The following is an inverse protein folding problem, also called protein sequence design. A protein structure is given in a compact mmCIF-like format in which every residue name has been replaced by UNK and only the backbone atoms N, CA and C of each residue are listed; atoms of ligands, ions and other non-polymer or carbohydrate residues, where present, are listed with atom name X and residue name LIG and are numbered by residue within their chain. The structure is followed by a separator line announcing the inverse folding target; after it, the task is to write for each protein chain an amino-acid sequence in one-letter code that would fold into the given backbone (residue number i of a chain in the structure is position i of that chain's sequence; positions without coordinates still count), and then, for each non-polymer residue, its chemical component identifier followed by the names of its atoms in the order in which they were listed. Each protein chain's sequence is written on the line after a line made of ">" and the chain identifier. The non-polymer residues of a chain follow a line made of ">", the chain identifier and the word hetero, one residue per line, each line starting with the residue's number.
data_IF_205365606329
#
_entry.id   IF_205365606329
#
_cell.length_a   1.000
_cell.length_b   1.000
_cell.length_c   1.000
_cell.angle_alpha   90.00
_cell.angle_beta   90.00
_cell.angle_gamma   90.00
#
_symmetry.space_group_name_H-M   'P 1'
#
loop_
_entity.id
_entity.type
_entity.pdbx_description
1 polymer ?
#
# COMPACT_ATOMS: atom_id res chain seq x y z
N UNK A 1 27.12 -3.66 -3.43
CA UNK A 1 25.62 -4.31 -3.88
C UNK A 1 26.35 -5.89 -4.70
N UNK A 2 26.34 -5.94 -5.53
CA UNK A 2 27.00 -7.08 -6.31
C UNK A 2 27.33 -8.10 -5.52
N UNK A 3 28.15 -8.21 -4.81
CA UNK A 3 28.87 -9.36 -3.58
C UNK A 3 28.07 -9.87 -2.92
N UNK A 4 26.95 -9.19 -1.85
CA UNK A 4 26.18 -9.35 -1.49
C UNK A 4 24.97 -10.02 -1.69
N UNK A 5 24.80 -9.58 -3.19
CA UNK A 5 23.46 -10.51 -4.02
C UNK A 5 24.15 -11.67 -4.50
N UNK A 6 25.23 -12.36 -4.80
CA UNK A 6 25.96 -12.98 -5.33
C UNK A 6 26.24 -14.01 -4.22
N UNK A 7 26.60 -13.65 -3.06
CA UNK A 7 26.57 -14.34 -2.03
C UNK A 7 25.20 -14.84 -1.30
N UNK A 8 24.36 -14.04 -1.49
CA UNK A 8 23.02 -14.54 -1.10
C UNK A 8 22.26 -15.54 -2.24
N UNK A 9 22.67 -15.36 -3.43
CA UNK A 9 21.68 -16.25 -4.21
C UNK A 9 22.70 -17.22 -4.81
N UNK A 10 24.39 -17.51 -4.53
CA UNK A 10 24.82 -18.14 -4.91
C UNK A 10 25.44 -18.25 -6.59
N UNK A 11 25.23 -16.64 -7.12
CA UNK A 11 25.49 -16.94 -8.42
C UNK A 11 25.94 -15.35 -8.92
N UNK A 12 26.94 -15.27 -9.77
CA UNK A 12 27.89 -14.28 -9.73
C UNK A 12 26.90 -13.04 -10.34
N UNK A 13 26.86 -11.73 -10.13
CA UNK A 13 26.01 -10.65 -10.60
C UNK A 13 26.60 -10.23 -12.25
N UNK A 14 26.03 -10.45 -13.31
CA UNK A 14 26.61 -10.43 -14.81
C UNK A 14 26.29 -9.05 -14.89
N UNK A 15 24.82 -8.47 -14.71
CA UNK A 15 24.23 -6.97 -14.90
C UNK A 15 24.01 -6.06 -13.95
N UNK A 16 23.70 -4.75 -13.54
CA UNK A 16 22.90 -4.26 -13.22
C UNK A 16 22.36 -3.58 -13.98
N UNK A 17 21.11 -3.07 -13.16
CA UNK A 17 20.04 -1.86 -13.93
C UNK A 17 19.15 -1.04 -13.20
N UNK A 18 19.20 0.17 -13.13
CA UNK A 18 18.25 0.44 -12.29
C UNK A 18 17.17 0.48 -12.60
N UNK A 19 16.31 0.02 -11.98
CA UNK A 19 14.59 0.21 -12.37
C UNK A 19 14.34 1.89 -11.70
N UNK A 20 13.58 1.94 -12.63
CA UNK A 20 12.63 3.86 -12.12
C UNK A 20 11.22 3.34 -11.06
N UNK A 21 11.46 3.51 -9.74
CA UNK A 21 9.64 3.30 -9.14
C UNK A 21 9.85 3.32 -8.01
N UNK A 22 10.61 4.40 -7.25
CA UNK A 22 10.65 4.63 -5.51
C UNK A 22 11.53 5.82 -5.36
N UNK A 23 10.35 7.09 -5.24
CA UNK A 23 11.63 8.43 -4.34
C UNK A 23 12.08 7.53 -2.97
N UNK A 24 11.56 6.85 -2.74
CA UNK A 24 12.56 6.59 -1.24
C UNK A 24 14.15 5.32 -1.20
N UNK A 25 13.80 4.38 -2.46
CA UNK A 25 14.55 3.54 -2.04
C UNK A 25 15.36 3.09 -3.53
N UNK A 26 16.80 3.09 -3.12
CA UNK A 26 17.34 2.45 -4.41
C UNK A 26 16.96 1.12 -4.97
N UNK A 27 16.48 1.10 -6.00
CA UNK A 27 15.87 -0.43 -6.56
C UNK A 27 16.72 -0.55 -7.68
N UNK A 28 17.12 -1.90 -8.04
CA UNK A 28 17.86 -2.20 -9.16
C UNK A 28 17.52 -3.51 -9.16
N UNK A 29 17.81 -4.17 -10.83
CA UNK A 29 17.50 -5.39 -11.92
C UNK A 29 18.59 -5.86 -11.40
N UNK A 30 18.98 -7.33 -11.03
CA UNK A 30 20.14 -7.45 -10.83
C UNK A 30 19.94 -8.87 -12.20
N UNK A 31 21.00 -9.04 -13.05
CA UNK A 31 21.07 -10.06 -13.95
C UNK A 31 22.11 -11.29 -13.16
N UNK A 32 22.07 -12.63 -13.15
CA UNK A 32 23.05 -13.54 -12.30
C UNK A 32 23.62 -14.14 -13.60
N UNK A 33 24.85 -14.60 -13.52
CA UNK A 33 25.44 -15.60 -14.50
C UNK A 33 24.40 -17.05 -14.81
N UNK A 34 23.92 -17.37 -14.09
CA UNK A 34 23.28 -18.70 -14.11
C UNK A 34 21.58 -17.98 -15.10
N UNK A 35 21.64 -17.25 -15.65
CA UNK A 35 20.29 -16.15 -16.24
C UNK A 35 19.06 -16.35 -15.44
N UNK A 36 18.83 -15.94 -14.12
CA UNK A 36 18.05 -15.43 -13.18
C UNK A 36 18.32 -14.25 -13.03
N UNK A 37 16.87 -13.25 -13.03
CA UNK A 37 16.83 -11.87 -13.09
C UNK A 37 16.31 -11.66 -11.12
N UNK A 38 16.76 -11.23 -10.62
CA UNK A 38 16.38 -10.36 -9.04
C UNK A 38 15.95 -9.04 -8.92
N UNK A 39 15.29 -8.35 -8.36
CA UNK A 39 15.25 -7.07 -8.08
C UNK A 39 15.72 -6.86 -6.76
N UNK A 40 16.77 -6.34 -6.57
CA UNK A 40 17.51 -5.55 -5.03
C UNK A 40 16.76 -4.24 -5.16
N UNK A 41 16.37 -4.59 -3.59
CA UNK A 41 16.47 -2.58 -2.85
C UNK A 41 17.01 -2.88 -1.55
N UNK A 42 17.74 -1.54 -1.65
CA UNK A 42 18.67 -1.02 -0.17
C UNK A 42 17.54 0.02 0.59
N UNK A 43 17.61 -0.09 1.50
CA UNK A 43 17.16 0.72 2.70
C UNK A 43 16.98 0.38 4.17
N UNK A 44 16.86 0.90 5.14
CA UNK A 44 16.63 0.75 6.61
C UNK A 44 15.39 0.31 6.61
N UNK A 45 13.80 0.37 5.85
CA UNK A 45 13.16 -0.25 5.99
C UNK A 45 12.84 -1.41 5.33
N UNK A 46 13.70 -2.29 4.30
CA UNK A 46 13.09 -3.34 3.86
C UNK A 46 13.19 -4.80 4.04
N UNK A 47 13.79 -4.67 5.56
CA UNK A 47 13.25 -5.78 6.87
C UNK A 47 11.75 -5.65 7.00
N UNK A 48 11.35 -4.77 7.05
CA UNK A 48 9.63 -4.22 7.26
C UNK A 48 9.00 -5.01 6.24
N UNK A 49 9.67 -4.41 5.06
CA UNK A 49 8.82 -4.96 4.12
C UNK A 49 9.08 -6.01 3.24
N UNK A 50 9.85 -6.74 3.59
CA UNK A 50 10.01 -8.45 3.27
C UNK A 50 9.05 -9.18 4.81
N UNK A 51 8.44 -8.66 5.50
CA UNK A 51 8.17 -9.03 6.45
C UNK A 51 6.73 -8.93 5.86
N UNK A 52 5.98 -7.85 5.71
CA UNK A 52 5.00 -7.53 4.71
C UNK A 52 4.62 -8.28 3.65
N UNK A 53 5.64 -8.47 2.77
CA UNK A 53 5.02 -9.12 1.86
C UNK A 53 4.89 -11.17 1.87
N UNK A 54 5.56 -11.33 3.09
CA UNK A 54 5.44 -13.01 3.48
C UNK A 54 4.08 -12.84 4.31
N UNK A 55 3.65 -11.65 4.58
CA UNK A 55 3.04 -11.89 5.18
C UNK A 55 1.41 -12.40 4.29
N UNK A 56 1.71 -10.86 3.15
CA UNK A 56 0.80 -10.99 1.97
C UNK A 56 0.55 -12.26 1.40
N UNK A 57 1.94 -13.21 1.08
CA UNK A 57 2.04 -14.46 0.46
C UNK A 57 1.15 -15.12 1.06
N UNK A 58 1.45 -15.69 2.17
CA UNK A 58 0.62 -16.18 3.23
C UNK A 58 -0.59 -16.47 2.86
N UNK A 59 -1.05 -15.05 2.62
CA UNK A 59 -2.85 -15.12 2.36
C UNK A 59 -3.60 -15.95 1.07
N UNK A 60 -2.26 -16.12 0.09
CA UNK A 60 -2.41 -16.39 -1.26
C UNK A 60 -2.63 -15.69 -2.55
N UNK A 61 -2.54 -14.19 -1.91
CA UNK A 61 -2.21 -13.13 -2.91
C UNK A 61 -1.35 -13.36 -3.73
N UNK A 62 -1.11 -12.38 -4.71
CA UNK A 62 -0.11 -12.71 -5.77
C UNK A 62 0.76 -11.24 -5.32
N UNK A 63 2.32 -11.70 -4.84
CA UNK A 63 2.91 -10.65 -4.68
C UNK A 63 4.60 -11.48 -4.80
N UNK A 64 5.51 -10.59 -5.15
CA UNK A 64 6.84 -11.18 -5.44
C UNK A 64 7.10 -12.32 -4.71
N UNK A 65 8.22 -13.12 -4.89
CA UNK A 65 8.66 -14.14 -3.93
C UNK A 65 9.72 -13.43 -3.18
N UNK A 66 9.71 -13.40 -1.96
CA UNK A 66 10.97 -12.60 -1.16
C UNK A 66 12.13 -13.88 -1.33
N UNK A 67 13.23 -13.85 -2.18
CA UNK A 67 14.04 -14.96 -2.11
C UNK A 67 14.95 -14.68 -1.04
N UNK A 68 15.40 -13.19 -0.73
CA UNK A 68 16.66 -13.23 0.50
C UNK A 68 16.36 -12.07 1.24
N UNK A 69 16.07 -11.64 2.60
CA UNK A 69 16.40 -10.43 3.17
C UNK A 69 17.43 -10.50 4.28
N UNK A 70 18.22 -9.22 4.52
CA UNK A 70 18.98 -8.79 5.84
C UNK A 70 17.95 -7.61 5.95
N UNK A 71 19.47 -6.70 6.91
CA UNK A 71 18.40 -5.42 7.77
C UNK A 71 18.09 -4.17 6.57
N UNK A 72 19.28 -4.29 5.68
CA UNK A 72 19.60 -3.33 4.47
C UNK A 72 19.66 -3.89 3.00
N UNK A 73 19.06 -5.34 2.73
CA UNK A 73 18.55 -5.37 1.78
C UNK A 73 17.51 -6.55 1.73
N UNK A 74 16.94 -6.36 0.21
CA UNK A 74 15.90 -7.00 -0.19
C UNK A 74 16.07 -7.54 -1.59
N UNK A 75 16.12 -8.95 -2.19
CA UNK A 75 15.75 -9.62 -2.72
C UNK A 75 14.81 -10.07 -3.13
N UNK A 76 13.89 -9.31 -4.40
CA UNK A 76 12.69 -10.18 -4.97
C UNK A 76 12.68 -11.02 -6.42
N UNK A 77 11.91 -12.00 -6.55
CA UNK A 77 11.83 -11.98 -7.38
C UNK A 77 11.43 -10.75 -8.71
N UNK A 78 11.98 -11.21 -10.03
CA UNK A 78 12.00 -10.08 -11.14
C UNK A 78 10.61 -10.48 -11.89
N UNK A 79 9.58 -10.08 -11.89
CA UNK A 79 8.62 -10.41 -12.29
C UNK A 79 8.32 -9.34 -13.97
N UNK A 80 8.60 -9.93 -15.20
CA UNK A 80 8.23 -9.00 -16.39
C UNK A 80 7.21 -8.52 -16.30
N UNK A 81 6.91 -7.33 -16.34
CA UNK A 81 6.40 -5.59 -16.54
C UNK A 81 5.79 -6.00 -18.09
N UNK A 82 4.40 -6.11 -17.70
CA UNK A 82 3.50 -5.87 -19.10
C UNK A 82 2.56 -5.00 -19.10
N UNK A 83 2.23 -4.28 -19.88
CA UNK A 83 1.02 -3.45 -20.05
C UNK A 83 -0.35 -4.50 -19.21
N UNK A 84 -0.94 -3.27 -18.57
CA UNK A 84 -2.37 -3.76 -17.94
C UNK A 84 -3.21 -4.50 -18.90
N UNK A 85 -4.29 -4.91 -19.10
CA UNK A 85 -4.95 -5.87 -20.04
C UNK A 85 -6.63 -6.28 -18.50
N UNK A 86 -8.07 -6.25 -19.32
CA UNK A 86 -8.69 -6.86 -18.80
C UNK A 86 -8.81 -8.01 -17.80
N UNK A 87 -7.75 -9.12 -18.15
CA UNK A 87 -7.45 -10.32 -17.46
C UNK A 87 -6.43 -9.93 -16.41
N UNK A 88 -5.63 -9.52 -16.61
CA UNK A 88 -4.72 -9.00 -15.46
C UNK A 88 -5.41 -8.07 -14.50
N UNK A 89 -6.16 -6.86 -14.54
CA UNK A 89 -7.28 -6.54 -13.99
C UNK A 89 -8.16 -7.27 -13.47
N UNK A 90 -8.76 -8.59 -13.56
CA UNK A 90 -9.58 -9.56 -12.73
C UNK A 90 -8.84 -10.36 -12.16
N UNK A 91 -7.51 -10.63 -12.57
CA UNK A 91 -6.51 -11.38 -11.43
C UNK A 91 -5.89 -10.38 -10.72
N UNK A 92 -5.93 -9.19 -10.56
CA UNK A 92 -5.50 -8.04 -9.34
C UNK A 92 -6.89 -7.94 -8.64
N UNK A 93 -8.16 -7.98 -9.02
CA UNK A 93 -9.24 -7.78 -8.34
C UNK A 93 -9.48 -9.17 -7.37
N UNK A 94 -9.13 -10.10 -7.70
CA UNK A 94 -9.06 -11.46 -7.09
C UNK A 94 -7.90 -11.76 -6.19
N UNK A 95 -6.79 -11.44 -6.44
CA UNK A 95 -5.06 -11.22 -5.23
C UNK A 95 -5.79 -10.52 -4.22
N UNK A 96 -6.82 -9.31 -4.65
CA UNK A 96 -6.38 -8.22 -3.57
C UNK A 96 -7.81 -8.80 -2.69
N UNK A 97 -8.59 -9.56 -3.04
CA UNK A 97 -10.08 -10.49 -2.60
C UNK A 97 -9.36 -11.14 -1.58
N UNK A 98 -8.08 -12.12 -2.05
CA UNK A 98 -7.93 -13.52 -1.70
C UNK A 98 -6.54 -12.64 -0.57
N UNK A 99 -6.25 -11.12 -0.69
CA UNK A 99 -5.55 -10.72 0.44
C UNK A 99 -6.63 -10.23 1.68
N UNK A 100 -7.21 -9.93 2.23
CA UNK A 100 -8.85 -9.06 2.01
C UNK A 100 -9.67 -10.60 3.41
N UNK A 101 -8.99 -11.74 2.85
CA UNK A 101 -9.53 -12.89 3.05
C UNK A 101 -9.22 -13.50 4.79
N UNK A 102 -8.31 -12.78 5.09
CA UNK A 102 -7.16 -12.95 6.03
C UNK A 102 -8.09 -12.09 7.30
N UNK A 103 -8.95 -12.78 8.31
CA UNK A 103 -9.34 -11.82 9.20
C UNK A 103 -8.32 -11.52 10.42
N UNK A 104 -8.56 -10.49 10.95
CA UNK A 104 -7.65 -9.64 11.86
C UNK A 104 -8.25 -9.10 13.50
N UNK A 105 -7.78 -9.74 14.41
CA UNK A 105 -8.84 -8.94 15.89
C UNK A 105 -8.23 -7.83 16.18
N UNK A 106 -7.31 -6.76 15.84
CA UNK A 106 -6.87 -5.62 16.18
C UNK A 106 -6.36 -4.75 14.70
N UNK A 107 -6.54 -4.03 14.69
CA UNK A 107 -6.01 -2.84 13.69
C UNK A 107 -4.72 -2.09 13.99
N UNK A 108 -3.70 -2.38 13.33
CA UNK A 108 -2.71 -1.98 12.87
C UNK A 108 -1.50 -2.95 12.65
N UNK A 109 -0.58 -2.59 12.52
CA UNK A 109 0.76 -3.75 12.74
C UNK A 109 2.02 -4.02 13.89
N UNK A 110 2.49 -5.24 13.67
CA UNK A 110 3.53 -5.37 14.48
C UNK A 110 4.76 -4.41 15.22
N UNK A 111 5.01 -2.96 13.98
CA UNK A 111 5.97 -2.12 13.99
C UNK A 111 5.24 -0.99 13.11
N UNK A 112 5.76 0.11 13.28
CA UNK A 112 5.93 1.04 12.42
C UNK A 112 6.50 1.38 11.42
N UNK A 113 5.98 1.73 10.33
CA UNK A 113 6.44 2.07 9.03
C UNK A 113 7.04 3.73 8.66
N UNK A 114 7.72 3.91 7.30
CA UNK A 114 7.76 5.19 6.98
C UNK A 114 7.55 5.04 5.61
N UNK A 115 7.51 6.35 4.64
CA UNK A 115 7.49 6.68 3.85
C UNK A 115 8.45 8.07 3.73
N UNK A 116 9.12 7.63 3.37
CA UNK A 116 10.75 8.64 3.46
C UNK A 116 10.68 9.24 4.70
N UNK A 117 10.87 10.59 5.12
CA UNK A 117 10.99 10.99 6.63
C UNK A 117 9.45 11.29 7.18
N UNK A 118 8.86 10.62 6.90
CA UNK A 118 7.41 10.50 7.43
C UNK A 118 6.96 8.75 7.47
N UNK A 119 6.85 8.96 9.28
CA UNK A 119 6.40 8.12 10.23
C UNK A 119 5.16 7.93 9.87
N UNK A 120 4.80 6.53 9.76
CA UNK A 120 3.58 5.90 9.91
C UNK A 120 2.93 5.31 11.20
N UNK A 121 2.57 5.45 12.20
CA UNK A 121 1.93 4.90 13.66
C UNK A 121 1.25 3.87 13.16
N UNK A 122 1.72 2.39 13.33
CA UNK A 122 0.87 1.71 13.23
C UNK A 122 1.11 0.62 14.29
N UNK A 123 0.85 0.98 15.55
CA UNK A 123 0.50 0.24 17.29
C UNK A 123 -0.47 0.29 17.24
N UNK A 124 -1.17 -0.86 17.52
CA UNK A 124 -2.53 -1.27 17.97
C UNK A 124 -3.50 -0.46 18.25
N UNK A 125 -4.63 -0.52 17.94
CA UNK A 125 -5.97 0.62 18.91
C UNK A 125 -7.00 -0.15 19.13
N UNK A 126 -7.71 -0.26 19.98
CA UNK A 126 -8.95 -0.98 20.43
C UNK A 126 -10.11 -1.19 19.27
N UNK A 127 -9.87 -1.05 18.34
CA UNK A 127 -11.32 -0.58 17.44
C UNK A 127 -10.59 0.28 16.42
N UNK A 128 -11.45 0.07 15.06
CA UNK A 128 -10.80 0.91 13.60
C UNK A 128 -10.70 2.34 13.90
N UNK A 129 -12.40 2.82 13.88
CA UNK A 129 -12.27 4.46 14.04
C UNK A 129 -11.27 4.90 14.71
N UNK A 130 -11.02 4.84 16.24
CA UNK A 130 -9.92 5.20 16.88
C UNK A 130 -8.81 4.73 16.40
N UNK A 131 -8.49 3.69 15.96
CA UNK A 131 -7.21 3.70 14.91
C UNK A 131 -6.72 4.80 13.72
N UNK A 132 -8.40 4.76 12.81
CA UNK A 132 -8.43 6.11 11.38
C UNK A 132 -8.08 7.09 12.22
N UNK A 133 -8.62 7.76 13.06
CA UNK A 133 -8.52 8.89 13.86
C UNK A 133 -7.54 9.08 14.08
N UNK A 134 -6.86 8.26 15.30
CA UNK A 134 -5.42 8.60 15.82
C UNK A 134 -3.70 8.24 14.71
N UNK A 135 -4.10 7.47 13.82
CA UNK A 135 -2.86 7.15 13.81
C UNK A 135 -2.75 7.75 11.64
N UNK A 136 -4.12 7.69 11.67
CA UNK A 136 -4.39 8.27 9.89
C UNK A 136 -5.01 9.39 9.67
N UNK A 137 -5.23 10.04 10.75
CA UNK A 137 -5.70 11.76 10.04
C UNK A 137 -5.48 12.17 11.13
N UNK A 138 -5.78 12.60 12.00
CA UNK A 138 -5.17 13.29 13.14
C UNK A 138 -3.64 14.05 13.28
N UNK A 139 -2.74 13.05 13.81
CA UNK A 139 -1.58 13.52 13.46
C UNK A 139 -0.80 14.68 12.38
N UNK A 140 -2.17 14.40 11.13
CA UNK A 140 -1.85 15.59 9.93
C UNK A 140 -2.06 16.65 10.74
N UNK A 141 -3.11 16.98 11.70
CA UNK A 141 -3.87 18.64 11.72
C UNK A 141 -2.65 19.63 11.53
N UNK A 142 -1.31 19.23 12.34
CA UNK A 142 -0.18 20.23 12.92
C UNK A 142 0.15 21.41 11.77
N UNK A 143 0.02 20.31 10.59
CA UNK A 143 0.88 20.50 9.20
C UNK A 143 -0.28 21.17 8.43
N UNK A 144 -1.60 21.07 8.22
CA UNK A 144 -2.62 21.74 7.68
C UNK A 144 -2.59 23.48 8.16
N UNK A 145 -3.53 23.91 6.80
CA UNK A 145 -3.78 25.64 6.85
C UNK A 145 -4.91 25.36 8.08
N UNK A 146 -4.76 26.38 8.49
CA UNK A 146 -5.83 26.31 9.71
C UNK A 146 -7.67 26.13 8.88
N UNK A 147 -7.99 26.39 8.09
CA UNK A 147 -9.46 26.13 7.47
C UNK A 147 -9.31 24.62 7.57
N UNK A 148 -8.72 24.13 6.63
CA UNK A 148 -8.72 22.59 6.69
C UNK A 148 -8.84 21.99 7.77
N UNK A 149 -7.41 22.28 8.82
CA UNK A 149 -7.53 21.71 9.91
C UNK A 149 -8.43 21.75 10.87
N UNK A 150 -9.63 23.00 10.77
CA UNK A 150 -10.67 22.68 11.08
C UNK A 150 -12.13 22.21 10.77
N UNK A 151 -11.82 21.89 9.62
CA UNK A 151 -12.70 21.09 8.73
C UNK A 151 -12.51 19.52 9.34
N UNK A 152 -10.89 19.29 9.24
CA UNK A 152 -10.74 17.86 9.35
C UNK A 152 -11.27 16.95 11.01
N UNK A 153 -10.85 18.49 11.56
CA UNK A 153 -11.29 18.47 13.33
C UNK A 153 -12.68 18.04 13.68
N UNK A 154 -13.71 18.46 12.73
CA UNK A 154 -14.98 18.50 12.46
C UNK A 154 -15.39 17.08 11.91
N UNK A 155 -14.73 16.38 11.20
CA UNK A 155 -15.14 14.86 10.90
C UNK A 155 -14.34 14.39 12.04
N UNK A 156 -13.76 14.33 12.44
CA UNK A 156 -13.09 13.24 13.66
C UNK A 156 -14.51 12.54 13.95
N UNK A 157 -14.88 13.87 15.00
CA UNK A 157 -15.96 12.92 15.88
C UNK A 157 -17.12 11.95 15.22
N UNK A 158 -16.87 12.07 13.92
CA UNK A 158 -18.38 11.62 13.84
C UNK A 158 -17.44 10.25 12.73
N UNK A 159 -16.63 9.67 13.32
CA UNK A 159 -15.86 8.50 12.12
C UNK A 159 -16.40 7.25 13.32
N UNK A 160 -16.63 7.47 14.71
CA UNK A 160 -17.36 5.75 15.53
C UNK A 160 -18.74 5.67 14.36
N UNK A 161 -19.52 6.58 13.89
CA UNK A 161 -20.84 6.18 13.60
C UNK A 161 -20.67 5.67 12.01
N UNK A 162 -19.49 6.56 11.43
CA UNK A 162 -19.18 5.92 9.53
C UNK A 162 -18.72 4.68 9.82
N UNK A 163 -17.40 4.41 10.74
CA UNK A 163 -16.81 3.48 10.31
C UNK A 163 -16.53 2.38 11.26
N UNK A 164 -17.88 2.35 11.98
CA UNK A 164 -18.41 1.32 12.87
C UNK A 164 -18.36 -0.26 12.17
N UNK A 165 -18.05 -1.02 12.78
CA UNK A 165 -18.66 -2.53 12.42
C UNK A 165 -17.33 -3.19 11.26
N UNK A 166 -16.26 -2.30 11.16
CA UNK A 166 -15.58 -2.66 10.50
C UNK A 166 -14.34 -3.89 10.02
N UNK A 167 -15.28 -4.94 9.20
CA UNK A 167 -14.08 -6.23 9.61
C UNK A 167 -12.86 -5.65 9.11
N UNK A 168 -11.94 -6.58 9.71
CA UNK A 168 -10.47 -6.35 9.30
C UNK A 168 -9.75 -7.52 8.87
N UNK A 169 -9.24 -7.12 8.05
CA UNK A 169 -8.07 -7.95 7.67
C UNK A 169 -6.53 -7.05 7.20
N UNK A 170 -5.87 -8.06 6.61
CA UNK A 170 -4.52 -7.65 6.35
C UNK A 170 -4.90 -6.92 5.13
N UNK A 171 -4.34 -5.70 4.95
CA UNK A 171 -4.30 -4.46 3.85
C UNK A 171 -3.09 -4.53 3.23
N UNK A 172 -2.98 -4.23 2.02
CA UNK A 172 -1.77 -3.98 1.12
C UNK A 172 -1.25 -2.40 1.90
N UNK A 173 -2.40 -1.23 1.67
CA UNK A 173 -2.09 -0.03 2.46
C UNK A 173 -1.63 0.89 1.93
N UNK A 174 -0.95 0.27 0.91
CA UNK A 174 -0.14 1.65 -0.36
C UNK A 174 -0.78 1.13 -1.69
N UNK A 175 -1.94 1.01 -2.13
CA UNK A 175 -2.11 0.41 -2.83
C UNK A 175 -2.82 1.50 -4.26
N UNK A 176 -1.87 1.63 -4.82
CA UNK A 176 -2.42 2.67 -6.05
C UNK A 176 -1.96 1.90 -7.11
N UNK A 177 -1.90 2.45 -8.31
CA UNK A 177 -2.06 1.35 -9.41
C UNK A 177 -0.42 1.57 -10.12
N UNK A 178 -0.11 2.11 -9.56
CA UNK A 178 1.76 2.37 -9.86
C UNK A 178 2.48 0.88 -8.82
N UNK A 179 1.81 0.66 -7.80
CA UNK A 179 1.64 -0.72 -6.64
C UNK A 179 1.11 -2.02 -7.36
N UNK A 180 0.37 -1.60 -8.00
CA UNK A 180 0.17 -3.01 -9.10
C UNK A 180 0.77 -3.21 -10.44
N UNK A 181 1.80 -4.61 -10.42
CA UNK A 181 2.90 -4.87 -11.48
C UNK A 181 2.11 -5.97 -12.44
N UNK A 182 1.82 -5.55 -13.29
CA UNK A 182 0.94 -6.55 -14.46
C UNK A 182 1.65 -7.00 -15.23
N UNK A 183 1.97 -8.42 -15.21
CA UNK A 183 2.25 -9.52 -16.29
C UNK A 183 1.51 -9.51 -17.08
N UNK A 184 2.42 -10.53 -18.28
CA UNK A 184 1.23 -11.19 -19.22
C UNK A 184 -0.30 -11.72 -19.35
N UNK A 185 -0.22 -12.70 -17.73
CA UNK A 185 -1.06 -13.28 -17.99
C UNK A 185 -1.57 -12.98 -16.10
N UNK A 186 -1.13 -12.07 -15.33
CA UNK A 186 -1.48 -11.69 -14.13
C UNK A 186 -1.10 -10.29 -13.28
N UNK A 187 -1.40 -10.19 -12.38
CA UNK A 187 -1.12 -8.69 -11.47
C UNK A 187 -0.52 -8.91 -9.59
N UNK A 188 0.40 -8.63 -9.60
CA UNK A 188 1.27 -8.55 -8.45
C UNK A 188 1.25 -7.53 -7.53
N UNK A 189 1.10 -7.42 -6.19
CA UNK A 189 0.47 -6.96 -5.02
C UNK A 189 2.80 -6.10 -4.87
N UNK A 190 3.06 -4.83 -4.91
CA UNK A 190 4.39 -4.69 -5.06
C UNK A 190 4.54 -3.44 -3.97
N UNK A 191 5.30 -3.42 -2.93
CA UNK A 191 5.97 -2.06 -2.36
C UNK A 191 4.48 -1.68 -1.54
N UNK A 192 4.55 -2.58 -0.45
CA UNK A 192 3.35 -2.91 0.97
C UNK A 192 4.20 -1.72 1.69
N UNK A 193 2.58 -0.96 2.37
CA UNK A 193 2.88 -0.75 3.61
C UNK A 193 1.65 -1.17 4.53
N UNK A 194 1.83 -2.62 4.82
CA UNK A 194 0.80 -3.64 5.23
C UNK A 194 0.20 -3.37 6.90
N UNK A 195 -0.91 -3.26 6.97
CA UNK A 195 -1.26 -2.95 8.31
C UNK A 195 -2.37 -4.29 8.51
N UNK A 196 -3.34 -4.44 9.59
CA UNK A 196 -4.61 -4.57 9.48
C UNK A 196 -5.55 -3.65 9.40
N UNK A 197 -6.85 -3.84 8.94
CA UNK A 197 -7.69 -2.47 8.80
C UNK A 197 -8.93 -2.79 7.86
N UNK A 198 -10.05 -2.11 7.64
CA UNK A 198 -10.95 -1.97 6.83
C UNK A 198 -10.19 -2.05 5.65
N UNK A 199 -10.67 -3.25 4.72
CA UNK A 199 -10.56 -3.90 3.15
C UNK A 199 -11.00 -2.56 2.14
N UNK A 200 -11.89 -1.83 2.60
CA UNK A 200 -12.61 -0.57 1.63
C UNK A 200 -10.83 0.23 2.06
N UNK A 201 -10.07 0.20 2.52
CA UNK A 201 -8.92 1.38 2.03
C UNK A 201 -8.35 0.89 0.80
N UNK A 202 -7.86 -0.43 0.94
CA UNK A 202 -6.90 -0.86 -0.41
C UNK A 202 -7.87 0.00 -1.27
N UNK A 203 -9.17 -0.21 -1.23
CA UNK A 203 -10.51 -0.24 -2.70
C UNK A 203 -10.44 1.21 -3.25
N UNK A 204 -10.48 2.11 -1.82
CA UNK A 204 -10.08 3.76 -1.83
C UNK A 204 -9.12 4.19 -2.28
N UNK A 205 -7.92 3.48 -2.25
CA UNK A 205 -6.51 3.94 -1.97
C UNK A 205 -6.21 3.79 -3.57
N UNK A 206 -6.73 2.52 -4.37
CA UNK A 206 -7.36 2.63 -6.29
C UNK A 206 -7.85 3.66 -6.99
N UNK A 207 -8.83 4.19 -5.97
CA UNK A 207 -9.78 5.23 -6.68
C UNK A 207 -9.03 7.13 -6.21
N UNK A 208 -7.71 7.10 -5.85
CA UNK A 208 -7.06 8.36 -5.72
C UNK A 208 -6.78 8.94 -6.97
N UNK A 209 -5.47 8.13 -7.86
CA UNK A 209 -5.17 8.38 -9.08
C UNK A 209 -5.45 7.49 -10.30
N UNK A 210 -6.54 6.96 -9.84
CA UNK A 210 -7.35 6.19 -11.64
C UNK A 210 -8.66 5.53 -11.03
N UNK A 211 -9.47 4.87 -11.51
CA UNK A 211 -10.58 4.28 -11.62
C UNK A 211 -10.68 2.42 -11.93
N UNK A 212 -10.58 1.72 -11.26
CA UNK A 212 -10.55 0.50 -11.71
C UNK A 212 -11.18 0.21 -12.64
N UNK A 213 -11.08 -0.65 -13.62
CA UNK A 213 -12.09 -1.18 -14.60
C UNK A 213 -12.97 -2.01 -14.18
N UNK A 214 -14.39 -2.61 -14.46
CA UNK A 214 -15.02 -3.35 -14.22
C UNK A 214 -14.38 -5.08 -14.33
N UNK A 215 -13.56 -5.25 -15.34
CA UNK A 215 -12.73 -6.55 -14.88
C UNK A 215 -12.01 -6.69 -13.33
N UNK A 216 -11.63 -5.50 -12.75
CA UNK A 216 -11.33 -5.43 -11.39
C UNK A 216 -12.54 -5.70 -10.64
N UNK A 217 -13.82 -5.37 -10.92
CA UNK A 217 -14.63 -5.53 -9.63
C UNK A 217 -15.19 -7.35 -10.32
N UNK A 218 -15.04 -7.53 -11.22
CA UNK A 218 -15.42 -9.42 -12.18
C UNK A 218 -14.39 -9.75 -10.94
N UNK A 219 -13.14 -9.59 -10.10
CA UNK A 219 -12.31 -10.28 -9.31
C UNK A 219 -12.69 -10.08 -8.27
N UNK A 220 -12.33 -8.64 -7.40
CA UNK A 220 -12.91 -8.76 -6.44
C UNK A 220 -14.45 -9.02 -5.76
N UNK A 221 -15.24 -8.64 -6.63
CA UNK A 221 -16.46 -8.51 -5.68
C UNK A 221 -17.40 -7.16 -5.72
N UNK A 222 -18.25 -7.32 -4.99
CA UNK A 222 -19.18 -5.81 -4.41
C UNK A 222 -18.65 -6.02 -3.44
N UNK A 223 -18.20 -4.30 -3.23
CA UNK A 223 -17.87 -3.63 -1.88
C UNK A 223 -19.11 -3.43 -1.32
N UNK A 224 -19.07 -2.92 0.05
CA UNK A 224 -19.65 -3.56 0.77
C UNK A 224 -21.24 -2.10 1.02
N UNK A 225 -22.07 -2.20 1.30
CA UNK A 225 -23.25 -1.10 1.14
C UNK A 225 -22.39 0.32 1.93
N UNK A 226 -23.09 1.52 1.30
CA UNK A 226 -22.06 2.28 1.48
C UNK A 226 -20.74 2.84 1.76
N UNK A 227 -20.05 2.03 1.43
CA UNK A 227 -18.94 2.00 0.50
C UNK A 227 -17.71 3.65 -0.02
N UNK A 228 -19.30 3.90 -0.90
CA UNK A 228 -18.60 5.31 -1.60
C UNK A 228 -18.97 6.65 -0.63
N UNK A 229 -19.77 6.27 0.13
CA UNK A 229 -19.86 7.26 1.50
C UNK A 229 -18.19 7.17 2.91
N UNK A 230 -17.62 6.15 2.60
CA UNK A 230 -16.25 5.75 3.06
C UNK A 230 -15.24 5.99 2.41
N UNK A 231 -15.60 5.87 1.26
CA UNK A 231 -14.38 5.97 0.31
C UNK A 231 -13.71 7.16 0.21
N UNK A 232 -14.35 8.71 0.08
CA UNK A 232 -13.91 9.89 0.44
C UNK A 232 -13.24 10.09 1.85
N UNK A 233 -13.42 9.33 3.00
CA UNK A 233 -12.61 9.28 4.45
C UNK A 233 -11.20 8.62 4.40
N UNK A 234 -11.25 7.56 3.78
CA UNK A 234 -10.44 6.98 3.62
C UNK A 234 -9.12 7.22 2.38
N UNK A 235 -9.83 7.97 1.45
CA UNK A 235 -9.05 8.69 0.48
C UNK A 235 -8.20 9.86 0.95
N UNK A 236 -8.69 10.42 2.62
CA UNK A 236 -8.01 11.56 3.00
C UNK A 236 -6.81 11.41 3.41
N UNK A 237 -6.61 10.16 4.00
CA UNK A 237 -5.39 9.36 4.80
C UNK A 237 -3.67 9.76 3.79
N UNK A 238 -4.24 8.98 2.21
CA UNK A 238 -3.23 9.41 1.24
C UNK A 238 -3.17 10.75 0.86
N UNK A 239 -4.27 11.52 0.14
CA UNK A 239 -4.30 12.87 0.15
C UNK A 239 -3.60 13.25 1.48
N UNK A 240 -3.38 13.53 2.09
CA UNK A 240 -2.67 14.20 3.09
C UNK A 240 -1.09 13.85 3.36
N UNK A 241 -0.91 12.26 3.75
CA UNK A 241 0.65 11.58 3.20
C UNK A 241 1.49 12.44 1.86
N UNK A 242 0.63 12.48 0.58
CA UNK A 242 1.27 13.36 -0.23
C UNK A 242 0.65 14.85 0.08
N UNK A 243 0.46 15.63 0.67
CA UNK A 243 0.27 16.99 1.26
C UNK A 243 1.93 17.09 1.88
N UNK A 244 1.47 15.98 2.77
CA UNK A 244 3.33 16.19 4.01
C UNK A 244 4.00 15.90 3.24
N UNK A 245 4.38 14.86 1.98
CA UNK A 245 5.56 14.89 1.42
C UNK A 245 5.63 15.81 0.28
N UNK A 246 4.85 15.86 -0.59
CA UNK A 246 5.27 17.21 -1.93
C UNK A 246 4.36 18.00 -1.93
N UNK A 247 3.84 18.74 -0.94
CA UNK A 247 3.32 19.86 -0.73
C UNK A 247 2.11 20.47 -0.94
N UNK A 248 1.71 21.69 -1.43
CA UNK A 248 0.64 22.42 -1.48
C UNK A 248 -0.09 22.14 -2.04
N UNK A 249 0.41 21.35 -3.63
CA UNK A 249 -0.02 20.65 -4.74
C UNK A 249 -1.14 19.68 -3.75
N UNK A 250 -1.33 19.34 -3.19
CA UNK A 250 -2.40 18.12 -2.77
C UNK A 250 -3.66 19.20 -1.65
N UNK A 251 -3.62 19.52 -1.55
CA UNK A 251 -4.05 20.48 -0.50
C UNK A 251 -5.89 20.77 -1.23
N UNK A 252 -5.07 20.97 -2.36
CA UNK A 252 -6.36 21.06 -2.88
C UNK A 252 -7.77 19.71 -3.36
N UNK A 253 -7.08 18.40 -3.54
CA UNK A 253 -7.38 17.07 -2.98
C UNK A 253 -8.28 16.54 -1.43
N UNK A 254 -6.86 17.37 -0.77
CA UNK A 254 -7.81 17.51 0.62
C UNK A 254 -9.05 17.88 0.55
N UNK A 255 -8.87 19.46 0.54
CA UNK A 255 -10.15 19.69 0.63
C UNK A 255 -11.59 19.12 -0.05
N UNK A 256 -11.37 18.86 -1.59
CA UNK A 256 -12.53 17.98 -2.43
C UNK A 256 -13.21 16.67 -1.44
N UNK A 257 -12.54 16.18 -0.93
CA UNK A 257 -12.59 14.72 -0.24
C UNK A 257 -12.98 15.15 1.04
N UNK A 258 -12.94 16.18 1.64
CA UNK A 258 -13.16 16.55 2.89
C UNK A 258 -15.35 16.92 2.31
N UNK A 259 -15.01 17.82 1.17
CA UNK A 259 -16.30 18.38 0.73
C UNK A 259 -17.51 16.93 0.20
N UNK A 260 -16.91 15.80 -0.27
CA UNK A 260 -17.60 14.49 -0.33
C UNK A 260 -17.18 13.96 1.17
N UNK A 261 -16.70 13.99 1.91
CA UNK A 261 -16.80 13.40 3.59
C UNK A 261 -18.23 13.98 3.76
N UNK A 262 -18.20 15.61 3.82
CA UNK A 262 -19.71 15.82 4.61
C UNK A 262 -21.22 15.76 4.15
N UNK A 263 -20.96 15.26 2.44
CA UNK A 263 -21.91 15.01 2.04
C UNK A 263 -22.88 13.52 2.27
#
# INVERSE_FOLDING_TARGET
>A
MKARIASALGAEVTDLRPLHGGDLSEVVQATLSDGRRVVAKLGTHVAVEARMLRAIARTGANTPKVLHNSDDLLLLEHLPEARPSPAGWQVLGTTLRQLHSAPAQTPGWMEDYAFGALTIDNQPRRDWPTFWDQARLRPFLPSLPKHTANRLSALLPTLPDRLNNAPLALLHGDLWTGNALFTADSAYLIDPASYHGDPEVDLAMLHVFGTPPDAFWQGYGTPREGWRARRSIYQLYPALVHHRLFGAGYLGLVEQLLDEAFA
#
